data_IF_796028815619
#
_entry.id   IF_796028815619
#
_cell.length_a   1.000
_cell.length_b   1.000
_cell.length_c   1.000
_cell.angle_alpha   90.00
_cell.angle_beta   90.00
_cell.angle_gamma   90.00
#
_symmetry.space_group_name_H-M   'P 1'
#
loop_
_entity.id
_entity.type
_entity.pdbx_description
1 polymer ?
#
# COMPACT_ATOMS: atom_id res chain seq x y z
N UNK A 1 -9.04 -8.56 -37.88
CA UNK A 1 -9.70 -9.01 -36.55
C UNK A 1 -9.85 -7.86 -35.84
N UNK A 2 -10.76 -8.00 -35.44
CA UNK A 2 -11.41 -7.39 -34.40
C UNK A 2 -10.42 -6.60 -32.73
N UNK A 3 -10.35 -5.55 -32.60
CA UNK A 3 -10.03 -5.19 -31.12
C UNK A 3 -10.42 -5.99 -29.98
N UNK A 4 -9.16 -6.03 -29.20
CA UNK A 4 -9.84 -7.02 -27.55
C UNK A 4 -10.83 -5.61 -27.12
N UNK A 5 -11.68 -6.11 -25.67
CA UNK A 5 -12.78 -5.91 -25.13
C UNK A 5 -11.98 -4.64 -24.24
N UNK A 6 -11.43 -5.13 -23.98
CA UNK A 6 -10.39 -4.78 -22.76
C UNK A 6 -9.60 -3.46 -23.06
N UNK A 7 -9.11 -3.27 -24.08
CA UNK A 7 -8.56 -2.72 -24.81
C UNK A 7 -9.34 -1.04 -25.39
N UNK A 8 -10.91 -2.01 -25.75
CA UNK A 8 -11.42 -0.54 -26.10
C UNK A 8 -12.64 0.21 -24.92
N UNK A 9 -12.43 -0.46 -23.47
CA UNK A 9 -13.13 -0.07 -22.62
C UNK A 9 -11.80 0.79 -21.87
N UNK A 10 -10.77 0.52 -22.01
CA UNK A 10 -9.09 1.17 -21.92
C UNK A 10 -9.11 2.43 -22.54
N UNK A 11 -9.52 2.40 -23.70
CA UNK A 11 -9.63 3.58 -24.69
C UNK A 11 -10.66 4.58 -24.23
N UNK A 12 -11.77 4.65 -24.15
CA UNK A 12 -13.11 4.82 -23.58
C UNK A 12 -12.40 5.40 -22.16
N UNK A 13 -12.04 4.93 -21.13
CA UNK A 13 -11.45 5.91 -20.39
C UNK A 13 -9.92 5.67 -20.33
N UNK A 14 -9.69 6.93 -21.76
CA UNK A 14 -8.51 7.49 -21.92
C UNK A 14 -7.26 6.81 -20.96
N UNK A 15 -6.64 5.28 -20.55
CA UNK A 15 -6.05 4.82 -19.87
C UNK A 15 -5.08 4.24 -20.97
N UNK A 16 -5.19 5.01 -21.92
CA UNK A 16 -3.76 4.15 -23.31
C UNK A 16 -3.20 5.35 -23.72
N UNK A 17 -2.11 5.16 -23.49
CA UNK A 17 -1.04 5.56 -24.16
C UNK A 17 -0.37 5.31 -25.70
N UNK A 18 0.33 6.18 -26.05
CA UNK A 18 0.93 6.14 -27.45
C UNK A 18 1.62 5.16 -27.43
N UNK A 19 2.14 4.00 -28.30
CA UNK A 19 1.19 4.05 -29.89
C UNK A 19 -0.05 3.42 -30.02
N UNK A 20 -0.59 2.83 -29.10
CA UNK A 20 -2.08 1.90 -29.05
C UNK A 20 -2.54 2.59 -29.03
N UNK A 21 -2.92 4.06 -29.02
CA UNK A 21 -4.03 4.97 -29.11
C UNK A 21 -4.37 5.29 -30.40
N UNK A 22 -3.29 5.55 -31.19
CA UNK A 22 -2.84 5.61 -32.67
C UNK A 22 -3.90 4.54 -33.18
N UNK A 23 -3.27 2.90 -32.95
CA UNK A 23 -3.89 1.80 -33.66
C UNK A 23 -5.13 1.60 -32.87
N UNK A 24 -5.78 2.21 -32.77
CA UNK A 24 -7.29 2.12 -32.04
C UNK A 24 -7.78 3.05 -32.93
N UNK A 25 -7.77 4.16 -32.85
CA UNK A 25 -8.22 5.08 -33.64
C UNK A 25 -8.55 5.08 -35.10
N UNK A 26 -6.95 3.96 -35.66
CA UNK A 26 -7.06 3.73 -36.98
C UNK A 26 -8.28 2.31 -37.17
N UNK A 27 -8.21 1.81 -36.42
CA UNK A 27 -9.16 0.76 -36.06
C UNK A 27 -10.56 0.97 -36.10
N UNK A 28 -10.85 2.25 -35.52
CA UNK A 28 -12.02 2.55 -35.13
C UNK A 28 -12.60 3.03 -36.42
N UNK A 29 -11.60 4.00 -37.29
CA UNK A 29 -12.11 4.52 -38.57
C UNK A 29 -12.78 3.03 -39.90
N UNK A 30 -11.72 2.25 -39.63
CA UNK A 30 -12.56 0.93 -40.77
C UNK A 30 -13.46 0.14 -40.32
N UNK A 31 -13.49 0.03 -39.10
CA UNK A 31 -14.44 -1.42 -38.42
C UNK A 31 -15.51 -0.65 -37.56
N UNK A 32 -16.75 -0.66 -38.56
CA UNK A 32 -17.94 -0.53 -38.06
C UNK A 32 -18.76 -1.30 -36.85
N UNK A 33 -18.06 -2.17 -36.53
CA UNK A 33 -18.61 -3.28 -35.59
C UNK A 33 -18.07 -2.79 -33.96
N UNK A 34 -16.77 -2.78 -34.33
CA UNK A 34 -15.87 -2.10 -33.06
C UNK A 34 -16.76 -0.84 -32.29
N UNK A 35 -17.24 0.51 -33.54
CA UNK A 35 -17.94 1.63 -33.29
C UNK A 35 -19.39 1.19 -32.86
N UNK A 36 -19.90 0.72 -32.99
CA UNK A 36 -21.17 -0.43 -32.58
C UNK A 36 -20.89 -0.57 -31.16
N UNK A 37 -19.96 -1.65 -30.46
CA UNK A 37 -19.58 -2.04 -29.06
C UNK A 37 -19.13 -0.75 -28.74
N UNK A 38 -18.36 0.07 -29.28
CA UNK A 38 -17.54 1.57 -28.04
C UNK A 38 -19.17 2.09 -27.77
N UNK A 39 -20.25 2.21 -28.66
CA UNK A 39 -20.83 3.77 -28.38
C UNK A 39 -22.01 2.28 -27.34
N UNK A 40 -21.72 1.24 -27.39
CA UNK A 40 -22.65 0.56 -26.00
C UNK A 40 -21.74 0.69 -24.65
N UNK A 41 -20.58 0.73 -25.01
CA UNK A 41 -20.09 0.71 -23.13
C UNK A 41 -20.51 2.76 -23.03
N UNK A 42 -20.50 3.39 -23.88
CA UNK A 42 -20.40 4.98 -23.88
C UNK A 42 -22.62 5.26 -23.42
N UNK A 43 -22.78 4.32 -23.71
CA UNK A 43 -24.56 4.22 -23.36
C UNK A 43 -24.76 3.97 -21.94
N UNK A 44 -23.78 2.68 -21.53
CA UNK A 44 -23.82 2.27 -20.05
C UNK A 44 -22.97 3.61 -19.13
N UNK A 45 -21.90 3.79 -19.65
CA UNK A 45 -21.34 4.56 -18.84
C UNK A 45 -22.26 6.12 -18.50
N UNK A 46 -23.04 6.39 -19.56
CA UNK A 46 -23.77 7.44 -19.23
C UNK A 46 -24.82 7.13 -18.36
N UNK A 47 -25.13 6.02 -18.42
CA UNK A 47 -26.56 5.22 -17.36
C UNK A 47 -25.71 5.69 -16.14
N UNK A 48 -24.59 4.69 -16.28
CA UNK A 48 -23.83 5.12 -14.31
C UNK A 48 -23.75 6.65 -14.03
N UNK A 49 -23.21 7.48 -14.96
CA UNK A 49 -23.01 8.90 -14.77
C UNK A 49 -24.37 9.49 -14.57
N UNK A 50 -25.53 8.77 -14.99
CA UNK A 50 -26.81 9.52 -14.70
C UNK A 50 -27.31 9.13 -13.33
N UNK A 51 -27.16 8.07 -13.14
CA UNK A 51 -27.57 7.41 -11.77
C UNK A 51 -26.73 7.94 -10.43
N UNK A 52 -25.42 8.72 -10.71
CA UNK A 52 -24.39 8.94 -9.89
C UNK A 52 -25.21 10.04 -9.49
N UNK A 53 -25.31 10.75 -8.35
CA UNK A 53 -25.94 11.98 -6.85
C UNK A 53 -25.25 13.12 -7.85
N UNK A 54 -25.69 14.05 -7.96
CA UNK A 54 -25.51 15.75 -7.96
C UNK A 54 -24.71 15.88 -6.77
N UNK A 55 -23.50 16.65 -7.09
CA UNK A 55 -22.67 16.90 -5.91
C UNK A 55 -23.37 17.53 -4.96
N UNK A 56 -24.55 18.51 -4.92
CA UNK A 56 -24.93 19.24 -3.82
C UNK A 56 -26.04 18.00 -3.22
N UNK A 57 -26.87 17.30 -3.99
CA UNK A 57 -27.30 16.28 -2.89
C UNK A 57 -26.65 15.25 -2.38
N UNK A 58 -24.84 15.03 -3.13
CA UNK A 58 -24.46 14.27 -1.75
C UNK A 58 -23.68 14.94 -0.54
N UNK A 59 -23.54 15.98 -0.71
CA UNK A 59 -23.71 17.15 0.51
C UNK A 59 -24.57 17.36 1.63
N UNK A 60 -25.52 17.03 1.37
CA UNK A 60 -26.66 17.21 1.90
C UNK A 60 -27.13 16.36 2.70
N UNK A 61 -26.80 15.05 2.23
CA UNK A 61 -26.77 13.18 2.85
C UNK A 61 -25.42 12.95 3.39
N UNK A 62 -24.48 13.36 3.10
CA UNK A 62 -22.99 13.79 4.08
C UNK A 62 -23.17 14.11 5.11
N UNK A 63 -23.66 15.36 5.37
CA UNK A 63 -23.58 15.89 6.50
C UNK A 63 -25.00 15.05 7.72
N UNK A 64 -25.83 14.51 7.48
CA UNK A 64 -26.92 13.96 7.94
C UNK A 64 -26.44 12.20 8.30
N UNK A 65 -25.57 11.95 7.14
CA UNK A 65 -24.91 10.61 7.73
C UNK A 65 -23.82 10.61 8.75
N UNK A 66 -22.95 11.35 8.52
CA UNK A 66 -21.90 11.89 9.64
C UNK A 66 -22.51 12.36 10.45
N UNK A 67 -23.18 12.82 10.99
CA UNK A 67 -24.19 13.21 12.64
C UNK A 67 -24.74 12.03 12.73
N UNK A 68 -25.09 10.83 12.23
CA UNK A 68 -25.54 9.65 12.70
C UNK A 68 -24.38 8.48 13.17
N UNK A 69 -23.39 8.61 12.28
CA UNK A 69 -22.34 7.96 12.48
C UNK A 69 -22.19 8.38 13.71
N UNK A 70 -21.45 9.88 13.75
CA UNK A 70 -21.39 10.05 14.99
C UNK A 70 -21.90 10.22 16.86
N UNK A 71 -22.97 10.30 16.17
CA UNK A 71 -24.08 9.77 17.22
C UNK A 71 -23.66 8.20 17.65
N UNK A 72 -23.95 7.30 16.73
CA UNK A 72 -24.30 5.72 16.72
C UNK A 72 -22.72 5.13 17.35
N UNK A 73 -21.92 5.65 16.79
CA UNK A 73 -20.75 4.54 17.29
C UNK A 73 -19.50 5.62 18.16
N UNK A 74 -19.55 7.00 18.21
CA UNK A 74 -18.29 7.75 18.68
C UNK A 74 -19.30 8.34 20.02
N UNK A 75 -20.57 8.44 20.48
CA UNK A 75 -21.17 9.08 21.49
C UNK A 75 -20.72 8.19 22.92
N UNK A 76 -20.89 6.99 22.60
CA UNK A 76 -20.54 5.67 24.07
C UNK A 76 -19.11 5.74 24.28
N UNK A 77 -18.12 6.38 24.03
CA UNK A 77 -17.22 6.80 24.46
C UNK A 77 -16.75 7.84 25.05
N UNK A 78 -17.91 9.09 25.12
CA UNK A 78 -17.67 10.28 25.14
C UNK A 78 -18.29 10.44 27.05
N UNK A 79 -17.18 9.09 27.87
CA UNK A 79 -17.20 9.23 28.82
C UNK A 79 -16.47 10.45 29.29
N UNK A 80 -16.64 11.65 29.54
CA UNK A 80 -16.16 12.81 30.58
C UNK A 80 -15.36 12.17 31.14
N UNK A 81 -13.63 12.15 30.44
CA UNK A 81 -12.13 12.56 31.25
C UNK A 81 -12.56 13.56 32.06
N UNK A 82 -13.09 13.84 33.17
CA UNK A 82 -12.83 14.33 33.98
C UNK A 82 -11.64 14.73 34.25
N UNK A 83 -10.74 15.69 33.49
CA UNK A 83 -9.35 16.29 33.85
C UNK A 83 -9.43 17.29 34.70
N UNK A 84 -10.64 17.04 35.53
CA UNK A 84 -10.57 18.15 37.14
C UNK A 84 -9.02 18.61 37.64
N UNK A 85 -8.57 19.47 36.63
CA UNK A 85 -7.08 20.25 37.64
C UNK A 85 -6.88 19.86 39.01
N UNK A 86 -6.53 18.97 39.19
CA UNK A 86 -5.58 18.26 40.37
C UNK A 86 -4.48 19.82 40.16
N UNK A 87 -4.81 20.66 40.88
CA UNK A 87 -3.31 21.55 41.07
C UNK A 87 -2.26 21.19 42.02
N UNK A 88 -0.98 20.38 41.38
CA UNK A 88 -0.48 20.01 42.15
C UNK A 88 0.73 21.26 42.41
N UNK A 89 0.45 21.76 43.54
CA UNK A 89 1.63 22.21 44.35
C UNK A 89 2.38 21.76 45.23
N UNK A 90 3.60 21.63 44.11
CA UNK A 90 4.73 21.28 44.66
C UNK A 90 5.71 21.94 45.09
N UNK A 91 5.90 22.51 45.96
CA UNK A 91 7.09 23.59 46.45
C UNK A 91 8.49 22.99 46.03
N UNK A 92 9.40 23.68 44.96
CA UNK A 92 10.63 23.13 44.32
C UNK A 92 11.54 23.46 45.56
N UNK A 93 13.01 22.50 45.93
CA UNK A 93 13.89 23.29 46.45
C UNK A 93 14.65 21.67 46.18
N UNK A 94 14.71 21.10 44.91
CA UNK A 94 16.32 20.14 44.66
C UNK A 94 16.74 20.32 43.80
N UNK A 95 15.81 20.46 42.46
CA UNK A 95 16.55 19.99 41.12
C UNK A 95 18.05 20.62 40.80
N UNK A 96 18.22 21.86 41.20
CA UNK A 96 19.32 22.85 40.90
C UNK A 96 20.39 22.02 40.90
N UNK A 97 20.89 21.21 42.35
CA UNK A 97 22.45 20.27 42.82
C UNK A 97 22.42 19.39 41.31
N UNK A 98 21.94 18.74 40.77
CA UNK A 98 22.23 17.83 39.96
C UNK A 98 22.77 18.13 38.58
N UNK A 99 22.86 19.57 38.00
CA UNK A 99 22.83 19.88 36.44
C UNK A 99 24.25 20.01 36.67
N UNK A 100 25.00 20.78 38.03
CA UNK A 100 26.26 21.71 37.55
C UNK A 100 27.18 20.20 38.09
N UNK A 101 27.05 19.22 38.65
CA UNK A 101 28.15 17.88 39.00
C UNK A 101 27.80 17.53 37.24
N UNK A 102 26.91 17.18 36.96
CA UNK A 102 27.27 16.38 35.37
C UNK A 102 28.33 17.27 34.77
N UNK A 103 27.95 18.36 34.59
CA UNK A 103 28.89 19.53 33.43
C UNK A 103 30.47 18.77 33.76
N UNK A 104 30.82 19.04 34.95
CA UNK A 104 32.19 18.42 35.40
C UNK A 104 33.01 17.27 35.09
N UNK A 105 31.36 15.85 35.04
CA UNK A 105 31.91 14.68 34.49
C UNK A 105 32.15 14.62 33.52
N UNK A 106 31.36 15.29 32.70
CA UNK A 106 31.53 15.23 31.18
C UNK A 106 32.66 15.95 30.55
N UNK A 107 32.91 17.32 31.28
CA UNK A 107 34.15 17.79 30.36
C UNK A 107 35.56 17.48 31.25
N UNK A 108 35.38 16.97 32.48
CA UNK A 108 36.42 16.24 32.74
C UNK A 108 36.98 15.16 31.77
N UNK A 109 36.01 14.35 31.84
CA UNK A 109 35.90 12.93 30.87
C UNK A 109 36.34 12.91 29.67
N UNK A 110 35.61 14.05 29.14
CA UNK A 110 36.07 14.45 27.77
C UNK A 110 37.39 15.08 27.97
N UNK A 111 38.38 15.75 28.36
CA UNK A 111 39.41 15.81 28.25
C UNK A 111 40.63 14.73 28.23
N UNK A 112 40.30 14.24 29.20
CA UNK A 112 40.93 12.73 29.52
C UNK A 112 40.81 11.75 28.71
N UNK A 113 39.34 11.35 28.01
CA UNK A 113 39.07 10.55 26.63
C UNK A 113 39.25 10.45 25.47
N UNK A 114 39.58 11.72 24.90
CA UNK A 114 39.29 12.30 23.74
C UNK A 114 40.17 12.28 22.96
N UNK A 115 40.43 10.86 22.49
CA UNK A 115 40.91 11.06 21.02
C UNK A 115 40.42 9.18 20.88
N UNK A 116 40.08 9.30 19.93
CA UNK A 116 39.68 8.40 18.79
C UNK A 116 38.32 8.00 18.23
N UNK A 117 38.63 7.51 16.96
CA UNK A 117 36.92 7.21 16.09
C UNK A 117 35.63 7.35 15.53
N UNK A 118 35.69 8.50 14.46
CA UNK A 118 34.63 8.93 13.84
C UNK A 118 33.43 7.95 13.31
N UNK A 119 32.50 7.41 14.64
CA UNK A 119 31.31 6.87 13.75
C UNK A 119 30.18 7.54 13.90
N UNK A 120 30.09 7.99 12.69
CA UNK A 120 28.71 8.56 12.29
C UNK A 120 27.73 7.46 12.10
N UNK A 121 26.92 7.31 13.32
CA UNK A 121 26.12 6.50 13.09
C UNK A 121 24.85 7.15 12.60
N UNK A 122 24.65 6.49 11.10
CA UNK A 122 23.09 6.56 10.42
C UNK A 122 22.11 5.75 11.52
N UNK A 123 20.84 7.02 11.56
CA UNK A 123 20.10 6.45 12.93
C UNK A 123 18.82 5.34 11.65
N UNK A 124 19.03 4.35 11.41
CA UNK A 124 17.85 3.79 11.00
C UNK A 124 17.34 2.85 12.11
N UNK A 125 16.21 3.43 11.62
CA UNK A 125 15.18 2.73 13.17
C UNK A 125 15.17 0.80 13.04
N UNK A 126 16.04 0.39 14.14
CA UNK A 126 15.45 -0.95 14.89
C UNK A 126 14.16 -0.87 15.21
N UNK A 127 13.70 -1.64 14.42
CA UNK A 127 12.63 -2.70 15.04
C UNK A 127 12.80 -3.21 16.29
N UNK A 128 12.16 -3.56 17.35
CA UNK A 128 12.17 -4.16 18.19
C UNK A 128 11.31 -5.46 17.84
N UNK A 129 11.70 -6.49 17.64
CA UNK A 129 10.51 -8.08 17.10
C UNK A 129 10.47 -8.02 18.26
N UNK A 130 9.68 -7.54 18.94
CA UNK A 130 8.46 -7.93 20.12
C UNK A 130 7.05 -7.54 20.12
N UNK A 131 6.68 -7.30 18.99
CA UNK A 131 5.33 -6.50 19.11
C UNK A 131 4.64 -7.83 18.59
N UNK A 132 3.56 -8.06 19.21
CA UNK A 132 2.80 -9.04 18.52
C UNK A 132 2.39 -9.72 17.17
N UNK A 133 2.85 -10.34 16.26
CA UNK A 133 2.70 -10.76 14.95
C UNK A 133 1.26 -11.07 14.49
N UNK A 134 0.75 -10.86 14.98
CA UNK A 134 -0.75 -11.42 14.48
C UNK A 134 -1.92 -9.64 14.39
N UNK A 135 -0.89 -8.88 14.63
CA UNK A 135 -1.75 -7.40 13.96
C UNK A 135 -0.91 -6.26 13.19
N UNK A 136 0.23 -6.78 12.79
CA UNK A 136 1.32 -6.48 11.75
C UNK A 136 1.05 -6.49 10.54
N UNK A 137 0.39 -5.87 9.55
CA UNK A 137 -0.05 -5.63 8.33
C UNK A 137 1.09 -4.71 7.75
N UNK A 138 2.09 -5.17 7.28
CA UNK A 138 3.66 -4.09 6.62
C UNK A 138 2.50 -4.03 5.15
N UNK A 139 1.99 -3.23 4.74
CA UNK A 139 2.35 -2.55 3.73
C UNK A 139 3.29 -1.65 2.74
N UNK A 140 3.87 -3.46 2.56
CA UNK A 140 5.11 -2.47 1.43
C UNK A 140 4.69 -3.68 0.00
N UNK A 141 3.77 -3.48 -0.62
CA UNK A 141 3.45 -4.54 -2.13
C UNK A 141 4.19 -3.29 -2.98
N UNK A 142 5.33 -3.14 -3.48
CA UNK A 142 6.04 -2.99 -4.62
C UNK A 142 5.74 -4.51 -4.97
N UNK A 143 5.15 -4.41 -6.40
CA UNK A 143 4.47 -5.38 -7.07
C UNK A 143 5.80 -6.32 -6.93
N UNK A 144 5.62 -7.70 -6.45
CA UNK A 144 6.75 -9.07 -6.57
C UNK A 144 6.04 -9.61 -7.50
N UNK A 145 6.26 -9.91 -8.73
CA UNK A 145 6.28 -10.52 -9.72
C UNK A 145 6.82 -12.39 -9.49
N UNK A 146 5.89 -13.02 -10.12
CA UNK A 146 6.10 -14.91 -9.72
C UNK A 146 7.16 -15.20 -10.25
N UNK A 147 8.63 -14.14 -10.68
CA UNK A 147 9.56 -14.76 -11.36
C UNK A 147 10.32 -14.35 -9.37
N UNK A 148 10.12 -14.01 -8.27
CA UNK A 148 10.67 -13.64 -7.60
C UNK A 148 10.38 -14.83 -6.17
N UNK A 149 9.63 -16.31 -6.62
CA UNK A 149 9.80 -17.07 -5.77
C UNK A 149 10.35 -18.42 -6.50
N UNK A 150 11.13 -19.12 -5.49
CA UNK A 150 11.86 -20.24 -5.80
C UNK A 150 10.75 -21.32 -6.37
N UNK A 151 11.18 -22.32 -7.25
CA UNK A 151 10.12 -23.26 -7.62
C UNK A 151 9.62 -24.45 -6.42
N UNK A 152 10.83 -24.30 -5.33
CA UNK A 152 10.46 -24.78 -4.04
C UNK A 152 9.37 -24.35 -2.93
N UNK A 153 9.53 -22.75 -3.13
CA UNK A 153 8.71 -22.39 -1.92
C UNK A 153 7.18 -21.91 -2.88
N UNK A 154 6.88 -22.08 -4.47
CA UNK A 154 5.79 -22.37 -4.91
C UNK A 154 5.06 -23.48 -4.70
N UNK A 155 6.06 -24.82 -4.57
CA UNK A 155 5.90 -26.05 -4.48
C UNK A 155 5.32 -26.59 -3.28
N UNK A 156 6.17 -25.53 -1.91
CA UNK A 156 5.79 -26.03 -0.84
C UNK A 156 4.07 -25.00 -0.32
N UNK A 157 3.99 -24.38 -0.92
CA UNK A 157 2.69 -23.11 -0.90
C UNK A 157 1.64 -24.41 -1.85
N UNK A 158 1.66 -24.97 -2.67
CA UNK A 158 0.53 -25.59 -3.18
C UNK A 158 0.45 -26.75 -2.60
N UNK A 159 1.33 -27.21 -1.46
CA UNK A 159 1.29 -28.43 -0.85
C UNK A 159 0.74 -28.11 0.02
N UNK A 160 1.21 -27.38 1.07
CA UNK A 160 0.19 -26.76 2.22
C UNK A 160 -1.25 -26.34 1.65
N UNK A 161 -1.39 -26.26 0.76
CA UNK A 161 -2.87 -25.83 0.55
C UNK A 161 -3.87 -26.95 -0.03
N UNK A 162 -3.36 -28.24 -0.39
CA UNK A 162 -3.93 -29.47 -0.52
C UNK A 162 -3.71 -29.51 -1.69
N UNK A 163 -3.07 -29.12 -3.18
CA UNK A 163 -3.21 -29.27 -4.32
C UNK A 163 -2.04 -30.42 -4.59
N UNK A 164 -2.51 -31.26 -6.04
CA UNK A 164 -1.58 -32.07 -6.07
C UNK A 164 -0.87 -31.31 -7.46
N UNK A 165 0.34 -31.71 -7.92
CA UNK A 165 1.23 -30.84 -8.82
C UNK A 165 1.72 -31.71 -9.62
N UNK A 166 1.50 -31.82 -10.96
CA UNK A 166 1.71 -32.57 -11.92
C UNK A 166 3.01 -31.78 -12.72
N UNK A 167 4.10 -31.72 -12.86
CA UNK A 167 5.17 -31.36 -13.54
C UNK A 167 5.92 -31.72 -14.61
N UNK A 168 4.95 -31.22 -15.50
CA UNK A 168 5.75 -31.61 -17.09
C UNK A 168 6.66 -31.00 -17.89
N UNK A 169 8.04 -31.59 -17.89
CA UNK A 169 9.04 -30.53 -18.53
C UNK A 169 9.02 -30.90 -19.79
N UNK A 170 8.43 -29.36 -20.54
CA UNK A 170 8.12 -29.20 -21.73
C UNK A 170 9.78 -29.14 -22.32
N UNK A 171 10.37 -30.05 -22.82
CA UNK A 171 11.09 -29.69 -24.04
C UNK A 171 12.57 -30.64 -23.27
N UNK A 172 12.55 -31.32 -23.69
CA UNK A 172 14.01 -32.14 -24.01
C UNK A 172 14.11 -32.70 -25.15
N UNK A 173 14.65 -32.59 -26.16
CA UNK A 173 14.95 -32.87 -27.51
C UNK A 173 16.54 -33.86 -27.02
N UNK A 174 16.21 -35.18 -27.18
CA UNK A 174 17.02 -36.15 -26.95
C UNK A 174 18.43 -35.67 -28.23
N UNK A 175 19.60 -35.87 -27.43
CA UNK A 175 20.80 -35.45 -28.56
C UNK A 175 20.57 -37.19 -28.97
N UNK A 176 20.99 -37.41 -30.49
CA UNK A 176 20.89 -38.22 -30.77
C UNK A 176 22.54 -38.80 -30.36
N UNK A 177 21.95 -39.94 -30.21
CA UNK A 177 23.74 -41.06 -29.92
C UNK A 177 24.84 -40.87 -31.15
N UNK A 178 25.79 -40.21 -30.27
CA UNK A 178 27.20 -40.32 -31.42
C UNK A 178 27.24 -41.69 -31.92
N UNK A 179 26.82 -41.81 -33.44
CA UNK A 179 27.33 -43.07 -34.06
C UNK A 179 28.64 -43.10 -34.36
N UNK A 180 29.36 -44.24 -33.59
CA UNK A 180 30.98 -44.32 -34.01
C UNK A 180 31.91 -43.84 -35.16
#
# INVERSE_FOLDING_TARGET
MCIDEQLLSAYLDGSICEPYKTQVQEHLSYCSACRARLEKFRTLDNKIKSASLTKEQFLEKKDATFSYLENKYFSENKKKISFFHKKIIMGIPSLVTAAAGLVIVFIGGFVLFGTNSSQTSEIVPSFNVHADSNNLQFVSQKDKSLDSYSLEEILQYLDQKGYDVDISIKGLKPLDPLTE
#
